data_IF_139207456736
#
_entry.id   IF_139207456736
#
_cell.length_a   1.000
_cell.length_b   1.000
_cell.length_c   1.000
_cell.angle_alpha   90.00
_cell.angle_beta   90.00
_cell.angle_gamma   90.00
#
_symmetry.space_group_name_H-M   'P 1'
#
loop_
_entity.id
_entity.type
_entity.pdbx_description
1 polymer ?
#
# COMPACT_ATOMS: atom_id res chain seq x y z
N UNK A 1 -21.94 52.36 56.93
CA UNK A 1 -21.04 50.82 57.16
C UNK A 1 -21.38 50.06 56.49
N UNK A 2 -21.93 49.16 55.63
CA UNK A 2 -21.92 48.27 55.47
C UNK A 2 -21.09 47.35 54.52
N UNK A 3 -19.96 46.58 54.76
CA UNK A 3 -19.22 45.83 54.03
C UNK A 3 -19.72 44.41 53.76
N UNK A 4 -19.59 43.75 52.88
CA UNK A 4 -19.92 42.24 52.78
C UNK A 4 -19.96 41.90 51.18
N UNK A 5 -19.55 41.98 49.88
CA UNK A 5 -17.65 40.94 50.37
C UNK A 5 -18.84 40.13 48.72
N UNK A 6 -18.13 40.41 47.83
CA UNK A 6 -18.63 39.53 46.65
C UNK A 6 -17.51 38.26 46.36
N UNK A 7 -17.80 36.70 46.75
CA UNK A 7 -16.97 36.15 46.72
C UNK A 7 -17.13 35.20 45.04
N UNK A 8 -15.98 36.10 44.47
CA UNK A 8 -15.91 35.89 42.85
C UNK A 8 -14.73 34.57 43.28
N UNK A 9 -15.53 33.02 42.53
CA UNK A 9 -15.05 32.26 42.57
C UNK A 9 -14.14 32.09 40.90
N UNK A 10 -12.82 32.20 41.31
CA UNK A 10 -11.96 32.06 40.04
C UNK A 10 -11.20 30.45 39.46
N UNK A 11 -12.42 30.01 38.71
CA UNK A 11 -12.29 28.78 38.33
C UNK A 11 -10.85 28.98 37.43
N UNK A 12 -10.09 27.89 38.35
CA UNK A 12 -8.50 27.74 37.88
C UNK A 12 -9.01 27.20 36.62
N UNK A 13 -8.41 27.97 35.50
CA UNK A 13 -8.17 27.29 33.99
C UNK A 13 -6.97 26.96 34.25
N UNK A 14 -6.63 25.59 34.50
CA UNK A 14 -5.20 24.87 34.08
C UNK A 14 -5.12 24.80 32.95
N UNK A 15 -4.04 25.75 32.20
CA UNK A 15 -4.16 25.26 31.22
C UNK A 15 -3.17 23.36 30.94
N UNK A 16 -4.22 23.06 30.51
CA UNK A 16 -3.75 21.56 30.05
C UNK A 16 -2.68 21.40 28.90
N UNK A 17 -0.98 21.68 29.43
CA UNK A 17 -0.39 21.43 28.31
C UNK A 17 -0.14 20.10 27.74
N UNK A 18 -0.82 20.29 26.39
CA UNK A 18 -0.72 18.85 25.70
C UNK A 18 0.55 18.70 25.67
N UNK A 19 1.42 17.89 26.39
CA UNK A 19 2.60 17.42 26.24
C UNK A 19 2.60 16.34 25.08
N UNK A 20 2.78 17.03 23.54
CA UNK A 20 2.90 15.69 22.60
C UNK A 20 3.99 15.15 22.86
N UNK A 21 3.02 13.72 23.34
CA UNK A 21 4.06 12.33 23.62
C UNK A 21 4.95 12.21 22.43
N UNK A 22 6.63 12.75 22.58
CA UNK A 22 7.36 12.14 21.63
C UNK A 22 6.98 10.32 21.35
N UNK A 23 6.63 10.66 19.76
CA UNK A 23 5.97 9.60 18.73
C UNK A 23 7.43 8.48 18.71
N UNK A 24 7.74 7.57 19.33
CA UNK A 24 8.94 6.41 19.12
C UNK A 24 9.13 6.51 17.31
N UNK A 25 10.44 7.03 17.31
CA UNK A 25 10.54 6.84 15.77
C UNK A 25 10.02 5.56 14.71
N UNK A 26 10.34 4.36 15.15
CA UNK A 26 9.44 3.19 14.32
C UNK A 26 8.04 3.53 13.95
N UNK A 27 7.30 3.84 15.29
CA UNK A 27 5.99 4.25 15.36
C UNK A 27 5.81 5.45 13.87
N UNK A 28 6.41 6.56 14.12
CA UNK A 28 6.47 7.45 13.38
C UNK A 28 6.45 7.30 11.74
N UNK A 29 7.68 6.06 11.29
CA UNK A 29 7.85 5.59 10.44
C UNK A 29 6.70 4.55 9.59
N UNK A 30 6.28 3.74 10.72
CA UNK A 30 4.90 3.28 10.08
C UNK A 30 3.86 4.01 9.99
N UNK A 31 3.68 5.13 10.56
CA UNK A 31 2.02 6.38 10.29
C UNK A 31 3.09 6.81 8.86
N UNK A 32 3.89 6.95 8.44
CA UNK A 32 3.90 7.53 7.42
C UNK A 32 4.45 6.71 6.07
N UNK A 33 4.47 5.28 6.08
CA UNK A 33 4.60 4.79 5.34
C UNK A 33 3.64 4.56 4.20
N UNK A 34 4.01 4.59 2.93
CA UNK A 34 3.05 4.65 1.78
C UNK A 34 3.41 3.25 1.04
N UNK A 35 2.76 2.30 0.43
CA UNK A 35 2.80 0.98 -0.22
C UNK A 35 4.11 1.93 -1.44
N UNK A 36 5.10 1.11 -1.83
CA UNK A 36 5.71 1.37 -2.61
C UNK A 36 5.25 0.94 -4.42
N UNK A 37 5.34 1.83 -5.26
CA UNK A 37 4.61 1.59 -6.66
C UNK A 37 5.50 0.31 -7.33
N UNK A 38 4.38 -0.31 -8.04
CA UNK A 38 5.13 -1.50 -8.54
C UNK A 38 5.68 -0.97 -9.74
N UNK A 39 7.10 -1.38 -10.18
CA UNK A 39 7.27 -0.79 -11.49
C UNK A 39 7.35 -2.02 -12.45
N UNK A 40 7.10 -3.50 -12.02
CA UNK A 40 6.78 -4.45 -12.69
C UNK A 40 6.21 -4.65 -13.99
N UNK A 41 6.98 -4.58 -14.96
CA UNK A 41 6.27 -4.57 -16.71
C UNK A 41 5.72 -5.67 -17.26
N UNK A 42 4.49 -6.08 -17.11
CA UNK A 42 3.68 -7.08 -17.61
C UNK A 42 4.07 -7.04 -19.09
N UNK A 43 4.33 -8.29 -19.60
CA UNK A 43 4.37 -8.38 -20.94
C UNK A 43 3.00 -9.05 -21.62
N UNK A 44 2.32 -8.22 -22.86
CA UNK A 44 1.49 -8.59 -23.45
C UNK A 44 2.21 -9.44 -24.74
N UNK A 45 1.52 -10.48 -24.92
CA UNK A 45 1.59 -11.32 -26.08
C UNK A 45 1.32 -10.97 -27.40
N UNK A 46 1.48 -10.57 -28.22
CA UNK A 46 1.68 -9.91 -29.33
C UNK A 46 0.83 -10.56 -30.02
N UNK A 47 -0.73 -10.15 -30.71
CA UNK A 47 -1.25 -11.61 -31.94
C UNK A 47 -2.17 -12.06 -30.52
N UNK A 48 -2.34 -11.89 -29.25
CA UNK A 48 -3.53 -12.76 -28.52
C UNK A 48 -4.60 -11.92 -28.88
N UNK A 49 -5.55 -12.22 -29.49
CA UNK A 49 -6.65 -12.01 -29.84
C UNK A 49 -6.58 -10.07 -30.05
N UNK A 50 -6.85 -9.96 -31.28
CA UNK A 50 -7.28 -9.15 -32.37
C UNK A 50 -8.35 -9.96 -33.46
N UNK A 51 -9.02 -10.79 -33.09
CA UNK A 51 -9.82 -10.95 -34.56
C UNK A 51 -10.24 -9.86 -35.10
N UNK A 52 -9.47 -8.93 -36.25
CA UNK A 52 -9.58 -8.35 -37.26
C UNK A 52 -10.82 -8.70 -38.13
N UNK A 53 -11.96 -8.45 -38.11
CA UNK A 53 -13.02 -9.14 -39.05
C UNK A 53 -12.39 -7.92 -40.30
N UNK A 54 -12.53 -8.29 -41.37
CA UNK A 54 -11.96 -7.16 -42.26
C UNK A 54 -13.92 -6.94 -43.18
N UNK A 55 -13.89 -6.22 -43.58
CA UNK A 55 -14.98 -5.46 -44.01
C UNK A 55 -15.72 -6.62 -45.04
N UNK A 56 -14.73 -7.78 -45.83
CA UNK A 56 -14.99 -9.17 -46.51
C UNK A 56 -15.79 -10.34 -45.99
N UNK A 57 -15.73 -10.11 -44.38
CA UNK A 57 -15.87 -11.41 -43.15
C UNK A 57 -14.84 -12.33 -42.92
N UNK A 58 -13.89 -11.96 -42.99
CA UNK A 58 -13.08 -13.01 -43.08
C UNK A 58 -12.03 -12.44 -41.79
N UNK A 59 -11.83 -13.67 -40.98
CA UNK A 59 -11.44 -13.58 -40.20
C UNK A 59 -9.70 -14.19 -40.08
N UNK A 60 -8.77 -12.63 -40.02
CA UNK A 60 -7.19 -13.10 -39.79
C UNK A 60 -6.78 -13.52 -38.18
N UNK A 61 -6.51 -14.59 -38.33
CA UNK A 61 -6.10 -15.25 -37.11
C UNK A 61 -4.49 -14.90 -37.15
N UNK A 62 -4.02 -14.23 -36.24
CA UNK A 62 -2.02 -14.03 -36.28
C UNK A 62 -1.55 -15.23 -35.95
N UNK A 63 -1.08 -16.09 -36.77
CA UNK A 63 0.13 -16.96 -36.29
C UNK A 63 0.94 -16.79 -35.15
N UNK A 64 1.49 -17.20 -34.24
CA UNK A 64 2.06 -16.49 -33.36
C UNK A 64 2.84 -17.91 -33.61
N UNK A 65 4.41 -17.66 -34.41
CA UNK A 65 5.03 -18.34 -34.32
C UNK A 65 5.95 -18.61 -33.30
N UNK A 66 6.78 -19.88 -33.21
CA UNK A 66 7.36 -20.37 -31.71
C UNK A 66 8.50 -19.95 -31.52
N UNK A 67 8.73 -18.56 -32.00
CA UNK A 67 10.16 -17.30 -31.69
C UNK A 67 9.39 -16.24 -30.71
N UNK A 68 8.34 -15.68 -31.02
CA UNK A 68 7.10 -14.78 -30.72
C UNK A 68 6.51 -15.14 -28.92
N UNK A 69 6.42 -16.61 -28.87
CA UNK A 69 5.77 -17.22 -28.09
C UNK A 69 7.30 -17.62 -27.02
N UNK A 70 8.60 -18.28 -27.75
CA UNK A 70 9.39 -18.14 -26.65
C UNK A 70 10.09 -16.68 -26.04
N UNK A 71 10.11 -15.42 -27.01
CA UNK A 71 10.26 -14.25 -26.30
C UNK A 71 9.32 -14.01 -25.66
N UNK A 72 8.32 -14.05 -25.39
CA UNK A 72 6.76 -13.85 -24.69
C UNK A 72 7.43 -14.37 -22.81
N UNK A 73 7.49 -15.89 -23.32
CA UNK A 73 7.97 -17.02 -22.00
C UNK A 73 9.37 -16.09 -21.17
N UNK A 74 9.97 -15.66 -22.01
CA UNK A 74 11.30 -15.14 -21.10
C UNK A 74 11.11 -13.89 -21.14
N UNK A 75 10.15 -13.01 -21.42
CA UNK A 75 10.04 -11.93 -20.74
C UNK A 75 8.59 -12.13 -19.67
N UNK A 76 7.86 -13.08 -19.34
CA UNK A 76 6.95 -13.48 -18.35
C UNK A 76 7.94 -13.93 -17.32
N UNK A 77 8.58 -14.97 -17.33
CA UNK A 77 9.53 -15.56 -16.19
C UNK A 77 10.72 -13.94 -15.72
N UNK A 78 10.75 -13.17 -16.65
CA UNK A 78 11.54 -11.97 -15.75
C UNK A 78 10.54 -11.08 -14.89
N UNK A 79 9.13 -10.84 -15.78
CA UNK A 79 8.25 -10.07 -14.99
C UNK A 79 7.50 -11.18 -13.90
N UNK A 80 7.03 -12.54 -13.44
CA UNK A 80 7.44 -13.03 -12.53
C UNK A 80 8.38 -13.10 -11.43
N UNK A 81 10.17 -12.71 -11.85
CA UNK A 81 10.98 -12.77 -10.87
C UNK A 81 10.69 -10.99 -10.31
N UNK A 82 10.41 -10.29 -11.42
CA UNK A 82 10.71 -8.77 -10.60
C UNK A 82 9.48 -9.01 -9.29
N UNK A 83 8.27 -9.40 -10.08
CA UNK A 83 6.70 -9.24 -8.63
C UNK A 83 7.25 -10.46 -7.79
N UNK A 84 8.15 -11.02 -7.81
CA UNK A 84 8.26 -11.77 -6.64
C UNK A 84 9.16 -10.75 -5.41
N UNK A 85 10.05 -10.47 -5.90
CA UNK A 85 11.03 -9.58 -5.39
C UNK A 85 10.61 -8.32 -4.95
N UNK A 86 9.32 -7.78 -5.52
CA UNK A 86 8.24 -6.63 -5.42
C UNK A 86 7.90 -7.30 -3.96
N UNK A 87 7.04 -8.59 -4.25
CA UNK A 87 6.27 -8.84 -2.75
C UNK A 87 6.82 -9.47 -1.97
N UNK A 88 8.34 -9.84 -2.02
CA UNK A 88 9.10 -10.24 -0.90
C UNK A 88 9.55 -8.61 -0.19
N UNK A 89 9.54 -7.85 -0.60
CA UNK A 89 9.66 -6.32 0.26
C UNK A 89 8.50 -5.84 0.86
N UNK A 90 7.21 -6.39 -0.01
CA UNK A 90 6.03 -5.66 0.92
C UNK A 90 6.06 -6.87 2.22
N UNK A 91 6.78 -8.07 1.98
CA UNK A 91 6.24 -8.81 3.32
C UNK A 91 7.54 -8.26 4.39
N UNK A 92 8.84 -7.88 3.98
CA UNK A 92 9.28 -7.20 4.88
C UNK A 92 8.46 -5.75 5.38
N UNK A 93 8.17 -5.22 4.68
CA UNK A 93 7.68 -3.83 4.98
C UNK A 93 6.51 -4.12 5.96
N UNK A 94 5.54 -5.30 5.75
CA UNK A 94 4.56 -5.79 6.64
C UNK A 94 5.09 -6.00 7.84
N UNK A 95 6.06 -6.93 7.80
CA UNK A 95 6.90 -7.26 9.21
C UNK A 95 7.53 -5.81 9.91
N UNK A 96 7.75 -5.12 9.07
CA UNK A 96 8.32 -3.73 10.09
C UNK A 96 7.24 -3.01 10.70
N UNK A 97 5.80 -2.41 10.32
CA UNK A 97 4.53 -2.35 10.13
C UNK A 97 4.24 -3.06 11.63
N UNK A 98 3.85 -4.38 12.03
CA UNK A 98 3.56 -5.14 12.71
C UNK A 98 4.69 -4.91 13.71
N UNK A 99 5.89 -5.01 13.65
CA UNK A 99 6.68 -4.56 14.72
C UNK A 99 6.77 -3.37 15.69
N UNK A 100 5.97 -2.17 14.69
CA UNK A 100 5.92 -1.10 15.57
C UNK A 100 5.14 -0.77 16.72
N UNK A 101 4.05 -2.02 16.79
CA UNK A 101 3.56 -1.93 18.11
C UNK A 101 4.21 -2.41 19.47
N UNK A 102 5.44 -2.84 19.38
CA UNK A 102 6.26 -3.08 20.33
C UNK A 102 6.51 -1.88 21.31
N UNK A 103 6.39 -0.97 20.65
CA UNK A 103 6.95 0.39 20.86
C UNK A 103 5.86 1.29 21.72
N UNK A 104 4.67 0.92 21.77
CA UNK A 104 2.71 1.28 21.89
C UNK A 104 2.70 1.87 20.70
N UNK A 105 1.43 1.99 20.81
CA UNK A 105 0.37 2.38 19.83
C UNK A 105 -0.99 3.86 20.37
N UNK A 106 -1.17 4.33 20.23
CA UNK A 106 -2.69 4.90 20.51
C UNK A 106 -3.87 3.72 19.67
N UNK A 107 -4.70 4.02 20.09
CA UNK A 107 -6.04 3.27 19.08
C UNK A 107 -5.67 3.85 17.81
N UNK A 108 -5.57 5.23 17.52
CA UNK A 108 -5.54 5.87 16.14
C UNK A 108 -4.44 5.42 15.22
N UNK A 109 -3.42 5.26 15.74
CA UNK A 109 -2.10 4.74 15.42
C UNK A 109 -2.61 3.68 14.97
N UNK A 110 -2.91 2.92 16.09
CA UNK A 110 -3.46 1.40 15.64
C UNK A 110 -3.93 1.32 14.51
N UNK A 111 -4.89 1.57 13.88
CA UNK A 111 -5.77 1.56 12.95
C UNK A 111 -4.94 2.23 12.35
N UNK A 112 -4.61 3.54 11.83
CA UNK A 112 -3.43 3.39 10.82
C UNK A 112 -2.60 2.99 10.03
N UNK A 113 -2.15 2.12 11.22
CA UNK A 113 -1.20 0.99 10.87
C UNK A 113 -1.44 -0.03 9.99
N UNK A 114 -2.68 -0.61 10.92
CA UNK A 114 -4.34 -2.08 10.32
C UNK A 114 -4.23 -1.75 8.68
N UNK A 115 -4.60 -0.54 8.89
CA UNK A 115 -5.03 0.31 7.21
C UNK A 115 -4.28 -0.04 6.28
N UNK A 116 -2.87 0.37 6.68
CA UNK A 116 -1.58 0.16 5.82
C UNK A 116 -1.11 -1.59 5.49
N UNK A 117 -1.36 -1.82 6.46
CA UNK A 117 -0.72 -3.33 6.79
C UNK A 117 -1.71 -4.38 5.78
N UNK A 118 -3.13 -4.04 5.82
CA UNK A 118 -4.38 -4.70 4.71
C UNK A 118 -4.25 -4.07 3.36
N UNK A 119 -3.41 -3.04 2.89
CA UNK A 119 -3.16 -2.94 1.59
C UNK A 119 -1.71 -3.40 0.99
N UNK A 120 -1.05 -4.17 2.38
CA UNK A 120 0.29 -4.47 1.96
C UNK A 120 -0.47 -6.19 1.73
N UNK A 121 -1.35 -6.60 2.77
CA UNK A 121 -2.13 -7.50 2.53
C UNK A 121 -2.79 -7.94 0.86
N UNK A 122 -3.61 -7.45 0.77
CA UNK A 122 -4.65 -7.09 -1.06
C UNK A 122 -3.45 -7.13 -2.18
N UNK A 123 -2.15 -6.38 -1.94
CA UNK A 123 -1.21 -5.99 -3.34
C UNK A 123 -0.58 -8.00 -3.06
N UNK A 124 -0.02 -8.30 -1.63
CA UNK A 124 0.31 -10.01 -1.66
C UNK A 124 -0.23 -10.89 -2.36
N UNK A 125 -1.60 -10.65 -2.15
CA UNK A 125 -1.95 -11.84 -2.80
C UNK A 125 -2.90 -11.46 -4.35
N UNK A 126 -2.85 -9.87 -4.81
CA UNK A 126 -3.19 -9.94 -6.10
C UNK A 126 -2.37 -10.21 -7.04
N UNK A 127 -2.93 -10.71 -8.27
CA UNK A 127 -2.01 -11.97 -8.96
C UNK A 127 -0.52 -10.57 -10.04
N UNK A 128 -0.93 -9.60 -9.74
CA UNK A 128 -0.36 -8.45 -10.06
C UNK A 128 0.51 -7.63 -9.35
N UNK A 129 -0.31 -7.89 -7.88
CA UNK A 129 0.62 -7.03 -7.31
C UNK A 129 0.32 -5.86 -7.19
N UNK A 130 -0.75 -5.09 -7.32
CA UNK A 130 -1.27 -4.21 -7.10
C UNK A 130 -2.55 -4.19 -5.88
N UNK A 131 -2.82 -3.30 -5.16
CA UNK A 131 -3.75 -3.37 -3.92
C UNK A 131 -4.86 -3.19 -4.47
N UNK A 132 -5.99 -3.81 -4.28
CA UNK A 132 -7.30 -3.33 -4.31
C UNK A 132 -7.77 -2.02 -4.00
N UNK A 133 -8.44 -1.23 -4.55
CA UNK A 133 -8.73 0.09 -4.34
C UNK A 133 -10.02 -0.21 -3.51
#
# INVERSE_FOLDING_TARGET
MTRTGVIFAFLLSIPINLVAAEVHKKVQAALSYNIPMNECKRPKLAGAQTDIVDTSGTTTRSDIDSYKLARFERKEKRWKTCLSKYKQGLGKDFDRLRNSAQYGLTQQQAEIILEKMALIQSALISPVGLPEQ
#
